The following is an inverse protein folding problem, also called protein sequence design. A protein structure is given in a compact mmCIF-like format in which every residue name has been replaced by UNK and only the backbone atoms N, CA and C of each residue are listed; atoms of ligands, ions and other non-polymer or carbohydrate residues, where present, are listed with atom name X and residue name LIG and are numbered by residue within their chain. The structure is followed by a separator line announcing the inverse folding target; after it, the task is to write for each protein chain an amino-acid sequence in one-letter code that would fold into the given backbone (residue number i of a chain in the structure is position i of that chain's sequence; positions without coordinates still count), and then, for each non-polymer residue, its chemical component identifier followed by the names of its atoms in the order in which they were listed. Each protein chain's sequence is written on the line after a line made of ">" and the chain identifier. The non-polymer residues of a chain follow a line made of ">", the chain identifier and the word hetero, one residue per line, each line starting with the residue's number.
data_IF_490904896258
#
_entry.id   IF_490904896258
#
_cell.length_a   1.000
_cell.length_b   1.000
_cell.length_c   1.000
_cell.angle_alpha   90.00
_cell.angle_beta   90.00
_cell.angle_gamma   90.00
#
_symmetry.space_group_name_H-M   'P 1'
#
loop_
_entity.id
_entity.type
_entity.pdbx_description
1 polymer ?
#
# COMPACT_ATOMS: atom_id res chain seq x y z
N UNK A 1 -13.15 -0.21 -18.98
CA UNK A 1 -12.62 1.75 -18.56
C UNK A 1 -11.21 1.39 -17.95
N UNK A 2 -9.97 2.03 -18.40
CA UNK A 2 -8.68 2.02 -17.97
C UNK A 2 -8.78 2.65 -16.78
N UNK A 3 -7.81 1.92 -16.19
CA UNK A 3 -7.41 2.25 -15.10
C UNK A 3 -6.61 3.46 -15.20
N UNK A 4 -6.86 4.99 -14.58
CA UNK A 4 -6.11 6.08 -14.59
C UNK A 4 -4.87 5.70 -13.24
N UNK A 5 -5.23 5.07 -12.81
CA UNK A 5 -4.54 4.63 -11.43
C UNK A 5 -4.37 3.23 -11.11
N UNK A 6 -2.40 3.10 -10.72
CA UNK A 6 -1.59 1.94 -10.98
C UNK A 6 -1.45 1.76 -9.65
N UNK A 7 -1.76 0.40 -8.73
CA UNK A 7 -1.15 0.04 -7.54
C UNK A 7 0.19 -0.51 -7.75
N UNK A 8 0.94 -0.87 -7.75
CA UNK A 8 2.13 -2.23 -7.84
C UNK A 8 2.93 -2.23 -7.38
N UNK A 9 3.40 -3.47 -6.98
CA UNK A 9 4.82 -3.96 -6.08
C UNK A 9 4.90 -5.38 -6.76
N UNK A 10 6.25 -5.83 -6.40
CA UNK A 10 7.29 -6.24 -6.83
C UNK A 10 6.97 -7.40 -5.29
N UNK A 11 6.41 -8.32 -5.15
CA UNK A 11 6.37 -9.13 -3.93
C UNK A 11 7.92 -10.15 -4.09
N UNK A 12 8.27 -10.67 -3.10
CA UNK A 12 9.51 -10.93 -2.34
C UNK A 12 9.04 -12.58 -3.08
N UNK A 13 7.94 -13.35 -3.18
CA UNK A 13 7.76 -14.63 -3.48
C UNK A 13 6.27 -14.33 -3.91
N UNK A 14 5.61 -15.12 -5.02
CA UNK A 14 4.04 -15.22 -5.22
C UNK A 14 3.07 -15.86 -4.07
N UNK A 15 3.55 -15.70 -2.80
CA UNK A 15 2.77 -16.62 -1.99
C UNK A 15 2.21 -15.66 -0.93
N UNK A 16 3.03 -14.24 -1.40
CA UNK A 16 2.44 -13.12 -0.76
C UNK A 16 1.69 -11.89 -1.30
N UNK A 17 0.27 -12.00 -0.74
CA UNK A 17 -0.46 -10.78 -1.44
C UNK A 17 -0.22 -9.46 -0.84
N UNK A 18 -0.15 -8.57 -1.34
CA UNK A 18 0.27 -7.25 -0.89
C UNK A 18 -0.87 -6.77 -0.10
N UNK A 19 -0.76 -7.05 1.03
CA UNK A 19 -2.07 -6.33 2.00
C UNK A 19 -1.99 -4.94 1.72
N UNK A 20 -1.18 -3.80 1.50
CA UNK A 20 -0.72 -2.24 1.86
C UNK A 20 -1.60 -1.39 0.79
N UNK A 21 -1.35 -2.36 -0.62
CA UNK A 21 -1.93 -1.82 -1.58
C UNK A 21 -3.16 -2.09 -1.83
N UNK A 22 -3.68 -3.33 -1.05
CA UNK A 22 -5.37 -2.86 -1.18
C UNK A 22 -5.71 -2.44 -0.01
N UNK A 23 -5.06 -2.36 1.17
CA UNK A 23 -5.52 -0.79 2.10
C UNK A 23 -5.75 0.64 0.97
N UNK A 24 -4.38 0.60 0.50
CA UNK A 24 -4.65 2.16 -0.56
C UNK A 24 -5.74 1.76 -1.43
N UNK A 25 -6.01 0.57 -2.19
CA UNK A 25 -7.28 0.65 -3.28
C UNK A 25 -8.83 0.88 -2.22
N UNK A 26 -9.08 -0.38 -0.93
CA UNK A 26 -9.85 -0.49 -0.24
C UNK A 26 -10.28 1.48 0.11
N UNK A 27 -9.50 2.20 0.62
CA UNK A 27 -9.53 3.79 0.69
C UNK A 27 -9.81 4.56 -0.33
N UNK A 28 -9.61 4.37 -1.63
CA UNK A 28 -9.99 5.15 -2.87
C UNK A 28 -11.48 5.69 -3.45
N UNK A 29 -12.28 5.19 -2.06
CA UNK A 29 -14.01 6.58 -2.84
C UNK A 29 -14.23 6.18 -3.88
N UNK A 30 -14.92 7.43 -4.30
CA UNK A 30 -14.79 7.60 -5.71
C UNK A 30 -13.84 7.46 -6.71
N UNK A 31 -12.68 7.22 -6.36
CA UNK A 31 -11.72 6.78 -7.31
C UNK A 31 -11.30 5.30 -7.77
N UNK A 32 -11.90 4.07 -6.73
CA UNK A 32 -11.94 3.22 -6.73
C UNK A 32 -12.09 2.29 -8.01
N UNK A 33 -13.26 2.62 -8.68
CA UNK A 33 -13.57 1.99 -10.14
C UNK A 33 -12.20 2.55 -11.15
N UNK A 34 -10.87 3.66 -10.71
CA UNK A 34 -10.50 3.96 -11.55
C UNK A 34 -9.30 3.45 -11.19
N UNK A 35 -8.88 2.74 -10.09
CA UNK A 35 -7.92 1.84 -9.24
C UNK A 35 -7.64 0.32 -9.83
N UNK A 36 -6.53 0.10 -9.96
CA UNK A 36 -6.27 -1.50 -10.20
C UNK A 36 -4.85 -1.31 -9.20
N UNK A 37 -4.72 -2.98 -9.35
CA UNK A 37 -3.21 -3.42 -8.59
C UNK A 37 -2.96 -4.45 -9.62
N UNK A 38 -1.01 -4.22 -9.27
CA UNK A 38 -0.14 -5.23 -10.17
C UNK A 38 0.47 -5.49 -9.74
N UNK A 39 0.48 -6.56 -9.04
CA UNK A 39 1.42 -7.56 -8.41
C UNK A 39 2.23 -8.27 -9.19
N UNK A 40 3.52 -8.15 -9.02
CA UNK A 40 4.79 -8.89 -9.94
C UNK A 40 5.59 -9.85 -8.64
N UNK A 41 6.45 -10.87 -9.15
CA UNK A 41 7.84 -11.05 -8.33
C UNK A 41 8.64 -10.45 -8.89
N UNK A 42 9.66 -10.46 -7.36
CA UNK A 42 11.21 -9.90 -7.45
C UNK A 42 11.78 -10.55 -8.70
N UNK A 43 11.75 -11.80 -9.19
CA UNK A 43 12.57 -12.66 -10.51
C UNK A 43 11.84 -12.11 -11.63
N UNK A 44 10.84 -11.72 -12.03
CA UNK A 44 10.62 -10.97 -13.17
C UNK A 44 11.40 -10.01 -13.44
N UNK A 45 10.98 -10.19 -15.17
CA UNK A 45 11.86 -9.27 -15.93
C UNK A 45 11.62 -7.75 -16.04
N UNK A 46 12.53 -6.50 -15.36
CA UNK A 46 11.94 -5.44 -15.70
C UNK A 46 11.23 -4.99 -16.81
N UNK A 47 11.39 -5.09 -17.62
CA UNK A 47 10.95 -5.22 -19.29
C UNK A 47 10.03 -5.37 -19.24
N UNK A 48 9.31 -6.67 -18.83
CA UNK A 48 8.21 -7.33 -18.95
C UNK A 48 7.54 -6.52 -18.02
N UNK A 49 8.06 -6.35 -17.01
CA UNK A 49 6.56 -5.71 -16.13
C UNK A 49 6.61 -4.26 -16.26
N UNK A 50 7.57 -3.29 -16.99
CA UNK A 50 7.65 -1.90 -17.84
C UNK A 50 6.52 -2.23 -18.50
N UNK A 51 6.37 -2.77 -19.80
CA UNK A 51 5.31 -3.72 -20.67
C UNK A 51 4.10 -3.37 -20.34
N UNK A 52 3.94 -4.18 -19.09
CA UNK A 52 2.56 -4.20 -18.88
C UNK A 52 2.17 -3.50 -18.00
N UNK A 53 2.74 -2.62 -17.18
CA UNK A 53 2.30 -1.72 -16.62
C UNK A 53 1.92 -0.13 -18.27
N UNK A 54 2.64 0.06 -19.33
CA UNK A 54 2.43 0.85 -19.89
C UNK A 54 1.24 0.52 -20.51
N UNK A 55 0.85 -0.89 -20.45
CA UNK A 55 -0.48 -1.88 -21.25
C UNK A 55 -1.57 -0.89 -21.04
N UNK A 56 -1.35 -0.72 -19.68
CA UNK A 56 -2.64 -0.16 -18.55
C UNK A 56 -3.25 1.52 -19.05
N UNK A 57 -1.73 2.44 -19.44
CA UNK A 57 -1.77 3.41 -19.81
C UNK A 57 -2.20 4.78 -18.88
N UNK A 58 -1.18 4.30 -17.77
CA UNK A 58 -1.67 4.74 -16.04
C UNK A 58 -1.16 6.05 -16.50
N UNK A 59 -1.90 7.18 -15.41
CA UNK A 59 -2.03 8.34 -15.37
C UNK A 59 -1.02 8.39 -14.47
N UNK A 60 -1.68 7.95 -12.60
CA UNK A 60 -0.90 7.81 -11.49
C UNK A 60 -0.08 6.56 -11.43
N UNK A 61 0.88 6.66 -11.11
CA UNK A 61 1.42 5.49 -10.09
C UNK A 61 1.28 5.21 -8.97
N UNK A 62 1.35 4.26 -8.31
CA UNK A 62 1.89 4.01 -6.90
C UNK A 62 2.37 3.06 -6.47
N UNK A 63 3.80 3.14 -5.73
CA UNK A 63 4.51 2.14 -5.66
C UNK A 63 4.83 1.66 -3.68
N UNK A 64 4.69 0.37 -3.63
CA UNK A 64 4.94 0.06 -2.13
C UNK A 64 6.72 -0.48 -2.53
N UNK A 65 6.95 0.21 -1.31
CA UNK A 65 8.41 0.09 -1.70
C UNK A 65 8.83 -0.64 -0.05
N UNK A 66 9.48 -1.75 -0.54
CA UNK A 66 10.32 -2.46 0.70
C UNK A 66 11.34 -3.10 0.23
N UNK A 67 12.09 -3.65 1.99
CA UNK A 67 13.77 -3.43 1.25
C UNK A 67 14.29 -4.88 0.61
N UNK A 68 13.05 -5.13 0.06
CA UNK A 68 13.77 -7.08 -0.52
C UNK A 68 13.14 -6.05 -2.32
N UNK A 69 12.37 -4.88 -2.70
CA UNK A 69 12.10 -4.81 -3.50
C UNK A 69 12.36 -2.98 -4.14
N UNK A 70 13.37 -2.38 -3.52
CA UNK A 70 13.98 -0.97 -3.46
C UNK A 70 14.71 -0.91 -5.12
N UNK A 71 15.91 -1.93 -5.15
CA UNK A 71 16.54 -1.95 -6.35
C UNK A 71 15.82 -2.67 -7.18
N UNK A 72 15.00 -3.60 -7.68
CA UNK A 72 14.44 -3.76 -8.64
C UNK A 72 13.22 -2.10 -9.51
N UNK A 73 12.68 -1.59 -8.23
CA UNK A 73 11.90 -0.58 -8.10
C UNK A 73 12.15 0.38 -8.99
N UNK A 74 13.87 0.90 -8.17
CA UNK A 74 14.28 2.10 -8.93
C UNK A 74 14.62 1.93 -10.02
N UNK A 75 15.16 0.80 -10.47
CA UNK A 75 15.78 0.02 -12.08
C UNK A 75 14.25 0.74 -12.76
N UNK A 76 12.71 0.24 -12.99
CA UNK A 76 11.84 0.44 -12.98
C UNK A 76 11.22 1.74 -13.10
N UNK A 77 11.48 2.44 -12.25
CA UNK A 77 10.94 4.12 -12.43
C UNK A 77 11.85 4.53 -13.45
N UNK A 78 13.52 4.42 -13.41
CA UNK A 78 14.24 5.17 -14.55
C UNK A 78 13.61 4.64 -15.48
N UNK A 79 13.11 3.39 -16.26
CA UNK A 79 13.03 3.17 -17.09
C UNK A 79 11.42 3.72 -18.02
N UNK A 80 10.19 3.72 -16.42
CA UNK A 80 9.39 4.71 -16.63
C UNK A 80 9.42 6.24 -16.99
N UNK A 81 10.48 6.50 -16.25
CA UNK A 81 10.18 7.94 -16.50
C UNK A 81 10.52 8.39 -18.13
N UNK A 82 11.52 7.37 -18.55
CA UNK A 82 12.34 7.77 -19.78
C UNK A 82 11.16 7.51 -20.87
N UNK A 83 10.24 6.53 -20.83
CA UNK A 83 9.36 6.19 -21.98
C UNK A 83 8.12 6.67 -21.31
N UNK A 84 7.69 7.58 -20.54
CA UNK A 84 6.99 8.17 -19.74
C UNK A 84 6.80 9.40 -19.02
N UNK A 85 7.68 10.58 -19.43
CA UNK A 85 7.98 11.82 -18.33
C UNK A 85 6.44 12.51 -17.88
N UNK A 86 5.72 12.36 -18.60
CA UNK A 86 4.28 12.72 -17.64
C UNK A 86 3.56 12.20 -16.69
N UNK A 87 4.03 10.53 -16.76
CA UNK A 87 3.06 9.82 -15.57
C UNK A 87 3.65 10.36 -14.02
N UNK A 88 2.42 10.19 -13.40
CA UNK A 88 2.77 10.49 -11.63
C UNK A 88 3.41 9.22 -11.28
N UNK A 89 3.80 9.46 -10.58
CA UNK A 89 5.14 8.26 -9.87
C UNK A 89 5.04 8.77 -8.00
N UNK A 90 4.16 7.93 -7.56
CA UNK A 90 3.79 7.93 -6.29
C UNK A 90 4.75 7.01 -5.69
N UNK A 91 5.44 7.23 -4.39
CA UNK A 91 6.10 6.13 -3.85
C UNK A 91 5.49 6.04 -2.14
N UNK A 92 5.80 5.00 -1.78
CA UNK A 92 5.49 4.73 -0.14
C UNK A 92 5.99 3.75 0.05
N UNK A 93 5.35 3.58 1.60
CA UNK A 93 5.64 2.05 2.28
C UNK A 93 7.21 2.08 3.19
N UNK A 94 7.45 1.11 3.95
CA UNK A 94 8.36 1.18 5.12
C UNK A 94 9.85 1.74 4.68
N UNK A 95 10.46 1.15 3.74
CA UNK A 95 11.61 1.53 3.01
C UNK A 95 12.04 3.25 2.78
N UNK A 96 11.04 3.43 2.47
CA UNK A 96 10.91 5.17 1.77
C UNK A 96 10.60 5.65 2.98
N UNK A 97 9.84 5.08 4.25
CA UNK A 97 9.11 6.61 5.23
C UNK A 97 10.68 6.92 6.13
N UNK A 98 11.79 6.71 6.35
CA UNK A 98 13.06 7.14 6.60
C UNK A 98 14.23 7.18 6.13
N UNK A 99 14.82 8.31 6.28
CA UNK A 99 15.82 7.90 5.75
C UNK A 99 16.09 8.39 4.11
N UNK A 100 15.03 8.80 3.78
CA UNK A 100 14.92 8.78 2.36
C UNK A 100 15.75 9.91 1.74
N UNK A 101 16.18 10.81 2.51
CA UNK A 101 16.82 12.06 1.63
C UNK A 101 18.29 11.18 1.08
N UNK A 102 18.57 10.57 1.70
CA UNK A 102 19.71 9.48 0.86
C UNK A 102 19.79 8.87 0.02
N UNK A 103 18.34 8.57 -0.43
CA UNK A 103 18.36 7.78 -1.58
C UNK A 103 18.04 8.27 -2.59
N UNK A 104 19.08 8.29 -3.90
CA UNK A 104 19.48 9.30 -4.93
C UNK A 104 18.38 9.16 -6.00
N UNK A 105 17.62 8.05 -5.91
CA UNK A 105 17.06 7.52 -6.96
C UNK A 105 15.53 8.12 -6.82
N UNK A 106 15.07 8.61 -5.76
CA UNK A 106 13.78 8.76 -5.37
C UNK A 106 13.41 10.62 -5.72
N UNK A 107 15.00 10.60 -6.74
CA UNK A 107 14.44 11.96 -7.45
C UNK A 107 14.13 12.09 -8.50
N UNK A 108 13.76 11.13 -9.04
CA UNK A 108 12.95 10.67 -10.50
C UNK A 108 11.19 10.45 -10.15
N UNK A 109 10.86 10.51 -8.91
CA UNK A 109 9.97 10.31 -8.69
C UNK A 109 9.40 11.09 -8.13
N UNK A 110 7.85 11.77 -8.46
CA UNK A 110 6.92 12.94 -7.95
C UNK A 110 6.53 12.83 -6.76
N UNK A 111 6.27 12.22 -6.41
CA UNK A 111 5.76 12.43 -4.52
C UNK A 111 6.09 11.22 -3.97
N UNK A 112 6.01 11.26 -2.52
CA UNK A 112 6.91 10.29 -1.47
C UNK A 112 5.72 10.38 -0.22
N UNK A 113 4.93 9.40 0.18
CA UNK A 113 4.48 9.59 1.16
C UNK A 113 4.71 8.74 2.32
N UNK A 114 4.92 9.46 3.43
CA UNK A 114 5.35 8.55 4.18
C UNK A 114 4.69 8.26 5.73
N UNK A 115 4.74 7.45 6.48
CA UNK A 115 3.29 6.76 7.44
C UNK A 115 2.39 6.01 6.83
N UNK A 116 1.69 6.14 7.50
CA UNK A 116 -0.06 5.15 7.17
C UNK A 116 -0.75 6.42 6.20
N UNK A 117 -0.14 5.27 4.76
CA UNK A 117 -0.52 6.48 3.33
C UNK A 117 -2.27 6.38 3.02
N UNK A 118 -3.07 5.07 3.58
CA UNK A 118 -4.26 4.69 3.34
C UNK A 118 -5.62 5.90 3.15
N UNK A 119 -5.45 7.38 4.00
CA UNK A 119 -5.96 8.02 3.07
C UNK A 119 -5.24 9.56 2.16
N UNK A 120 -4.24 9.68 2.88
CA UNK A 120 -3.31 10.50 2.52
C UNK A 120 -3.23 9.99 0.43
N UNK A 121 -2.87 8.90 0.44
CA UNK A 121 -2.75 8.48 -1.30
C UNK A 121 -4.07 8.96 -2.01
N UNK A 122 -5.25 8.82 -1.39
CA UNK A 122 -6.42 9.06 -2.22
C UNK A 122 -6.44 10.25 -2.10
N UNK A 123 -6.42 11.36 -1.25
CA UNK A 123 -6.24 12.83 -1.32
C UNK A 123 -5.31 13.19 -2.55
N UNK A 124 -3.71 13.03 -2.71
CA UNK A 124 -3.08 13.29 -2.94
C UNK A 124 -3.34 12.92 -4.53
N UNK A 125 -4.34 11.60 -5.11
CA UNK A 125 -4.54 11.02 -6.23
C UNK A 125 -5.62 12.14 -7.01
N UNK A 126 -6.49 12.33 -5.59
CA UNK A 126 -7.87 13.45 -6.23
C UNK A 126 -7.37 15.02 -5.96
N UNK A 127 -6.30 15.46 -6.04
CA UNK A 127 -5.81 16.75 -6.20
C UNK A 127 -5.01 16.49 -7.16
N UNK A 128 -4.38 15.47 -7.86
CA UNK A 128 -3.68 15.39 -9.56
C UNK A 128 -4.55 15.25 -10.18
N UNK A 129 -5.94 14.81 -9.97
CA UNK A 129 -6.99 14.45 -10.92
C UNK A 129 -7.74 15.96 -11.53
N UNK A 130 -8.05 16.15 -10.55
CA UNK A 130 -8.83 17.75 -10.45
C UNK A 130 -8.66 18.52 -10.37
N UNK A 131 -7.42 19.30 -9.29
CA UNK A 131 -6.53 20.53 -9.23
C UNK A 131 -5.19 20.05 -9.83
N UNK A 132 -4.40 20.15 -10.86
CA UNK A 132 -3.05 19.26 -10.85
C UNK A 132 -2.25 20.33 -10.06
N UNK A 133 -2.72 21.98 -10.40
CA UNK A 133 -1.73 23.46 -10.00
C UNK A 133 -2.36 23.80 -9.00
N UNK A 134 -3.21 23.49 -8.08
CA UNK A 134 -3.88 24.42 -7.04
C UNK A 134 -3.89 23.43 -5.74
N UNK A 135 -3.57 22.42 -5.89
CA UNK A 135 -4.07 20.86 -4.76
C UNK A 135 -2.99 20.88 -3.65
N UNK A 136 -3.40 21.44 -2.62
CA UNK A 136 -2.59 21.19 -1.66
C UNK A 136 -1.55 19.98 -1.40
N UNK A 137 -1.75 19.04 -1.92
CA UNK A 137 -0.61 18.19 -1.37
C UNK A 137 0.23 18.39 -2.59
N UNK A 138 -0.16 18.60 -3.88
CA UNK A 138 0.90 18.62 -5.12
C UNK A 138 1.50 19.51 -5.46
N UNK A 139 1.41 20.56 -4.32
CA UNK A 139 3.16 21.61 -4.09
C UNK A 139 3.97 20.74 -3.11
N UNK A 140 4.40 19.54 -2.78
CA UNK A 140 5.00 18.83 -1.73
C UNK A 140 5.43 18.06 -1.97
N UNK A 141 6.53 17.56 -2.24
CA UNK A 141 7.08 16.39 -2.65
C UNK A 141 7.41 15.42 -1.70
N UNK A 142 7.62 15.17 -0.31
CA UNK A 142 7.25 14.83 0.79
C UNK A 142 5.62 15.21 1.43
N UNK A 143 5.03 14.04 1.41
CA UNK A 143 3.63 14.44 2.17
C UNK A 143 4.00 13.23 3.66
N UNK A 144 3.86 13.87 4.78
CA UNK A 144 3.91 13.13 5.64
C UNK A 144 2.01 13.03 6.16
N UNK A 145 2.00 11.77 6.14
CA UNK A 145 0.40 11.33 5.99
C UNK A 145 0.49 11.51 7.53
N UNK A 146 -1.08 12.05 8.01
CA UNK A 146 -1.62 11.82 9.39
C UNK A 146 -2.03 10.62 9.60
N UNK A 147 -1.70 10.24 10.93
CA UNK A 147 -2.14 8.65 11.56
C UNK A 147 -3.70 8.83 11.21
N UNK A 148 -4.07 8.05 10.69
CA UNK A 148 -5.77 7.73 10.61
C UNK A 148 -6.71 7.65 11.69
N UNK A 149 -7.26 7.88 12.15
CA UNK A 149 -8.42 6.90 12.72
C UNK A 149 -8.95 5.75 12.20
N UNK A 150 -8.80 4.86 12.89
CA UNK A 150 -8.80 3.18 12.39
C UNK A 150 -10.37 2.95 11.85
N UNK A 151 -11.07 3.73 12.26
CA UNK A 151 -12.66 3.67 12.47
C UNK A 151 -13.00 4.33 10.89
N UNK A 152 -12.04 4.94 10.71
CA UNK A 152 -12.72 5.70 9.45
C UNK A 152 -11.81 5.10 7.76
N UNK A 153 -11.01 4.09 8.38
CA UNK A 153 -10.17 3.02 7.56
C UNK A 153 -10.97 1.93 7.30
N UNK A 154 -11.04 1.70 5.58
CA UNK A 154 -12.21 0.47 5.16
C UNK A 154 -11.13 -0.68 4.71
N UNK A 155 -11.69 -1.73 5.50
CA UNK A 155 -11.11 -2.89 5.47
C UNK A 155 -11.12 -3.53 3.54
N UNK A 156 -9.59 -4.30 3.67
CA UNK A 156 -9.40 -4.42 1.88
C UNK A 156 -9.72 -5.72 1.77
N UNK A 157 -10.19 -6.60 2.68
CA UNK A 157 -10.64 -7.99 2.18
C UNK A 157 -11.65 -8.21 1.36
N UNK A 158 -12.36 -7.41 0.64
CA UNK A 158 -13.40 -8.11 -0.44
C UNK A 158 -12.13 -7.63 -1.49
N UNK A 159 -11.21 -7.17 -1.75
CA UNK A 159 -10.39 -6.76 -2.19
C UNK A 159 -9.26 -8.40 -2.86
N UNK A 160 -9.51 -9.75 -2.06
CA UNK A 160 -8.82 -10.40 -2.39
C UNK A 160 -9.83 -11.66 -3.36
N UNK A 161 -9.47 -11.72 -4.40
CA UNK A 161 -9.89 -13.05 -5.94
C UNK A 161 -9.99 -14.42 -5.19
N UNK A 162 -10.82 -15.10 -5.50
CA UNK A 162 -10.72 -16.44 -5.35
C UNK A 162 -9.48 -17.80 -5.25
N UNK A 163 -8.50 -16.68 -5.96
CA UNK A 163 -7.91 -17.82 -6.47
C UNK A 163 -6.27 -17.08 -5.32
N UNK A 164 -6.32 -15.76 -4.56
CA UNK A 164 -5.63 -15.07 -3.62
C UNK A 164 -6.07 -16.11 -2.07
N UNK A 165 -7.32 -16.14 -2.25
CA UNK A 165 -8.02 -17.07 -0.90
C UNK A 165 -7.60 -18.61 -0.91
N UNK A 166 -7.59 -19.22 -2.12
CA UNK A 166 -7.06 -20.61 -2.25
C UNK A 166 -5.81 -21.19 -2.15
N UNK A 167 -4.47 -19.70 -3.09
CA UNK A 167 -3.19 -20.24 -3.09
C UNK A 167 -2.52 -19.33 -2.72
N UNK A 168 -2.29 -18.13 -1.68
CA UNK A 168 -1.54 -16.99 -1.24
C UNK A 168 -1.95 -17.00 -0.09
N UNK A 169 -1.34 -16.55 1.16
CA UNK A 169 -1.11 -15.92 2.58
C UNK A 169 -2.19 -14.94 2.42
N UNK A 170 -3.56 -14.69 3.00
CA UNK A 170 -3.96 -13.70 3.43
C UNK A 170 -3.38 -12.66 4.43
N UNK A 171 -3.10 -11.60 4.04
CA UNK A 171 -2.54 -10.85 5.59
C UNK A 171 -4.02 -10.42 6.30
N UNK A 172 -3.98 -9.94 7.56
CA UNK A 172 -5.00 -9.78 8.41
C UNK A 172 -4.64 -8.70 9.65
N UNK A 173 -5.37 -7.76 9.74
CA UNK A 173 -4.83 -7.14 11.27
C UNK A 173 -6.06 -6.52 11.97
N UNK A 174 -5.78 -6.42 13.38
CA UNK A 174 -7.08 -6.16 14.30
C UNK A 174 -6.76 -5.33 14.88
N UNK A 175 -5.32 -4.74 14.33
CA UNK A 175 -4.98 -3.55 15.34
C UNK A 175 -3.39 -3.17 14.45
N UNK A 176 -3.57 -1.62 15.07
CA UNK A 176 -2.00 -0.72 13.99
C UNK A 176 -1.48 -0.27 15.57
N UNK A 177 -0.26 -0.34 15.38
CA UNK A 177 1.08 0.27 16.20
C UNK A 177 1.48 -0.75 17.40
N UNK A 178 2.25 -0.16 18.30
CA UNK A 178 2.76 -1.42 19.76
C UNK A 178 3.19 -0.66 20.71
N UNK A 179 2.70 -1.01 21.70
CA UNK A 179 2.77 -0.42 23.11
C UNK A 179 4.09 0.21 23.60
N UNK A 180 5.26 -1.44 23.29
CA UNK A 180 6.54 -1.16 23.03
C UNK A 180 7.57 -0.05 22.75
N UNK A 181 8.42 0.19 23.49
CA UNK A 181 9.48 1.38 23.24
C UNK A 181 10.86 0.30 22.99
N UNK A 182 11.04 -0.74 21.94
CA UNK A 182 12.33 -1.38 21.81
C UNK A 182 12.85 -0.94 21.00
N UNK A 183 14.53 -0.24 21.10
CA UNK A 183 15.27 0.36 21.02
C UNK A 183 15.57 0.15 19.12
N UNK A 184 15.34 -1.47 19.15
CA UNK A 184 16.15 -1.90 18.00
C UNK A 184 14.75 -2.32 16.83
N UNK A 185 13.38 -1.56 17.39
CA UNK A 185 11.99 -2.06 16.61
C UNK A 185 11.69 -0.64 15.73
N UNK A 186 11.58 -0.64 14.77
CA UNK A 186 10.96 0.73 14.35
C UNK A 186 9.55 0.91 14.30
N UNK A 187 8.86 -0.46 15.14
CA UNK A 187 7.55 0.03 15.48
C UNK A 187 7.24 0.17 16.53
N UNK A 188 8.33 0.77 17.65
CA UNK A 188 8.51 1.57 18.65
C UNK A 188 8.02 2.75 18.61
N UNK A 189 7.90 3.23 17.51
CA UNK A 189 7.69 4.81 16.65
C UNK A 189 5.96 4.89 16.72
N UNK A 190 5.66 3.84 16.75
CA UNK A 190 4.04 3.66 16.11
C UNK A 190 3.05 3.60 17.66
N UNK A 191 3.26 4.49 18.33
CA UNK A 191 2.46 4.12 19.78
C UNK A 191 1.75 5.29 19.94
N UNK A 192 -0.18 5.07 20.44
CA UNK A 192 -0.15 3.99 21.20
C UNK A 192 -0.85 2.75 20.07
N UNK A 193 -1.30 1.47 20.10
CA UNK A 193 -2.03 0.79 19.90
C UNK A 193 -3.25 1.02 19.40
N UNK A 194 -3.80 0.91 18.17
CA UNK A 194 -5.46 1.58 17.75
C UNK A 194 -5.92 0.46 17.31
N UNK A 195 -6.72 0.00 18.04
CA UNK A 195 -7.31 -1.32 17.49
C UNK A 195 -8.82 -1.20 16.42
N UNK A 196 -9.24 -1.90 15.42
CA UNK A 196 -9.99 -1.91 14.62
C UNK A 196 -11.21 -2.10 15.49
N UNK A 197 -12.92 -1.78 15.40
CA UNK A 197 -13.93 -2.23 15.33
C UNK A 197 -14.16 -3.53 15.63
N UNK A 198 -14.23 -4.53 16.87
CA UNK A 198 -13.81 -5.67 16.91
C UNK A 198 -15.38 -6.96 16.27
N UNK A 199 -16.27 -5.62 15.79
CA UNK A 199 -17.30 -6.45 15.13
C UNK A 199 -17.44 -6.60 13.72
N UNK A 200 -16.57 -5.55 13.42
CA UNK A 200 -16.37 -5.27 11.58
C UNK A 200 -14.93 -5.92 11.28
N UNK A 201 -14.00 -6.54 11.92
CA UNK A 201 -13.31 -6.99 11.59
C UNK A 201 -13.91 -8.54 11.65
N UNK A 202 -14.38 -9.00 12.79
CA UNK A 202 -14.77 -10.18 12.73
C UNK A 202 -15.87 -10.95 11.79
N UNK A 203 -16.45 -9.77 11.69
CA UNK A 203 -17.73 -9.72 10.53
C UNK A 203 -17.05 -10.07 8.42
N UNK A 204 -16.19 -9.03 8.67
CA UNK A 204 -14.50 -9.33 7.54
C UNK A 204 -13.96 -10.60 7.52
N UNK A 205 -13.56 -11.10 8.84
CA UNK A 205 -13.19 -12.77 8.89
C UNK A 205 -14.00 -13.53 8.25
N UNK A 206 -15.24 -13.51 8.94
CA UNK A 206 -16.54 -14.18 8.43
C UNK A 206 -16.71 -14.02 6.88
N UNK A 207 -16.94 -13.23 6.07
CA UNK A 207 -16.65 -13.40 5.26
C UNK A 207 -15.71 -13.99 4.47
N UNK A 208 -14.79 -13.75 4.56
CA UNK A 208 -13.36 -14.41 3.90
C UNK A 208 -13.65 -16.25 4.39
N UNK A 209 -13.61 -16.29 5.53
CA UNK A 209 -14.11 -17.63 5.85
C UNK A 209 -14.83 -18.83 4.73
N UNK A 210 -16.12 -18.05 4.54
CA UNK A 210 -17.06 -18.51 3.39
C UNK A 210 -16.92 -18.33 2.16
N UNK A 211 -15.84 -17.34 1.53
CA UNK A 211 -15.46 -17.28 0.68
C UNK A 211 -14.30 -18.43 0.15
N UNK A 212 -13.65 -19.38 1.48
CA UNK A 212 -12.96 -20.25 1.06
C UNK A 212 -11.15 -19.84 1.40
N UNK A 213 -11.10 -18.89 2.60
CA UNK A 213 -9.94 -18.53 3.05
C UNK A 213 -9.14 -19.82 4.05
N UNK A 214 -8.10 -20.26 3.54
CA UNK A 214 -7.26 -21.01 4.09
C UNK A 214 -6.09 -21.23 4.71
N UNK A 215 -5.43 -19.98 4.63
CA UNK A 215 -4.14 -19.52 5.17
C UNK A 215 -4.10 -18.36 5.07
N UNK A 216 -4.53 -17.27 6.83
CA UNK A 216 -4.02 -16.17 6.67
C UNK A 216 -2.85 -15.96 7.94
N UNK A 217 -2.40 -14.47 7.58
CA UNK A 217 -1.50 -14.37 9.08
C UNK A 217 -1.97 -13.20 10.00
N UNK A 218 -1.83 -12.83 11.24
CA UNK A 218 -1.77 -11.47 11.72
C UNK A 218 -0.59 -10.51 11.44
N UNK A 219 -0.66 -9.06 11.19
CA UNK A 219 0.16 -8.45 10.80
C UNK A 219 0.40 -7.62 12.12
N UNK A 220 -0.12 -7.86 12.84
CA UNK A 220 -0.35 -6.85 14.46
C UNK A 220 1.27 -7.34 14.73
N UNK A 221 1.21 -6.42 16.04
CA UNK A 221 2.47 -6.35 16.14
C UNK A 221 2.70 -6.86 17.79
N UNK A 222 1.51 -7.15 18.39
CA UNK A 222 0.87 -7.36 19.59
C UNK A 222 -0.69 -7.65 19.63
N UNK A 223 -0.66 -9.06 19.03
CA UNK A 223 -2.43 -9.43 18.65
C UNK A 223 -3.02 -9.68 19.93
N UNK A 224 -2.43 -10.69 21.01
CA UNK A 224 -2.62 -10.77 22.42
C UNK A 224 -2.89 -9.84 23.68
N UNK A 225 -2.53 -8.62 23.41
CA UNK A 225 -2.41 -7.43 24.50
C UNK A 225 -3.92 -6.74 24.96
N UNK A 226 -4.80 -7.20 24.08
CA UNK A 226 -6.30 -7.33 24.63
C UNK A 226 -6.64 -8.45 25.30
N UNK A 227 -7.10 -9.12 25.99
CA UNK A 227 -7.69 -9.63 26.49
C UNK A 227 -9.37 -9.81 25.71
N UNK A 228 -9.97 -9.15 25.28
CA UNK A 228 -11.13 -9.03 24.60
C UNK A 228 -10.93 -9.48 23.20
N UNK A 229 -9.90 -9.44 22.78
CA UNK A 229 -9.44 -9.48 21.61
C UNK A 229 -9.19 -10.60 20.90
N UNK A 230 -8.06 -11.38 22.26
CA UNK A 230 -7.66 -12.95 22.44
C UNK A 230 -8.35 -14.16 22.81
N UNK A 231 -9.68 -13.55 22.85
CA UNK A 231 -11.05 -14.66 23.15
C UNK A 231 -11.96 -15.06 21.88
#
# INVERSE_FOLDING_TARGET
>A
MHSNIILVTLNAKYIHASFGLRYLHANMQDLADRTSILEFDINQKINDIAESILDKSPTILGFGIYIWNVEPISKLVSILRKLKPDLKIIVGGPEVSYEHSEQEWLKQVDYLITGEADLAFYDLCKDLLIEPEAGRLTQKKVIHAAIPDVKSIHHPYDLYASADLQNRIVYVEASRGCPFTCEFCLSSLDVPVRAFPIESFLQAMDQLFQRGLRHFKFVDRTFNLNINTGK
#
